data_IF_819071513928
#
_entry.id   IF_819071513928
#
_cell.length_a   1.000
_cell.length_b   1.000
_cell.length_c   1.000
_cell.angle_alpha   90.00
_cell.angle_beta   90.00
_cell.angle_gamma   90.00
#
_symmetry.space_group_name_H-M   'P 1'
#
loop_
_entity.id
_entity.type
_entity.pdbx_description
1 polymer ?
#
# COMPACT_ATOMS: atom_id res chain seq x y z
N UNK A 1 5.00 3.02 20.98
CA UNK A 1 3.77 3.01 20.78
C UNK A 1 2.71 2.14 21.51
N UNK A 2 3.29 1.05 21.62
CA UNK A 2 2.07 0.14 21.95
C UNK A 2 1.39 0.38 23.08
N UNK A 3 1.15 2.03 23.87
CA UNK A 3 0.01 2.15 24.89
C UNK A 3 -1.35 2.86 23.61
N UNK A 4 -1.32 3.27 22.59
CA UNK A 4 -2.65 3.35 21.62
C UNK A 4 -3.36 3.36 21.69
N UNK A 5 -3.59 1.93 20.60
CA UNK A 5 -4.16 0.70 20.42
C UNK A 5 -5.37 -0.15 21.39
N UNK A 6 -4.64 0.03 22.21
CA UNK A 6 -5.47 -1.13 23.87
C UNK A 6 -6.17 0.08 24.48
N UNK A 7 -6.19 1.73 24.12
CA UNK A 7 -6.80 2.56 24.88
C UNK A 7 -8.01 2.73 23.77
N UNK A 8 -7.83 2.52 22.69
CA UNK A 8 -9.44 2.21 21.57
C UNK A 8 -9.86 0.88 21.57
N UNK A 9 -10.07 0.29 22.50
CA UNK A 9 -10.47 -1.62 22.03
C UNK A 9 -10.08 -2.49 21.46
N UNK A 10 -8.62 -2.02 20.87
CA UNK A 10 -8.30 -3.53 19.62
C UNK A 10 -7.20 -4.00 20.20
N UNK A 11 -6.93 -5.56 20.20
CA UNK A 11 -6.12 -6.26 20.34
C UNK A 11 -5.25 -6.51 19.21
N UNK A 12 -4.17 -5.64 19.18
CA UNK A 12 -3.06 -5.95 18.58
C UNK A 12 -1.95 -6.16 18.63
N UNK A 13 -1.23 -7.02 17.96
CA UNK A 13 0.12 -7.29 18.26
C UNK A 13 1.19 -6.52 17.30
N UNK A 14 2.31 -5.60 17.71
CA UNK A 14 3.02 -4.46 16.85
C UNK A 14 4.61 -5.58 17.00
N UNK A 15 5.19 -5.85 15.60
CA UNK A 15 6.09 -5.98 15.17
C UNK A 15 6.86 -5.42 14.27
N UNK A 16 8.20 -5.28 14.97
CA UNK A 16 9.04 -4.60 14.30
C UNK A 16 9.95 -5.12 13.30
N UNK A 17 10.49 -4.41 11.88
CA UNK A 17 10.72 -5.26 11.30
C UNK A 17 11.32 -4.05 10.09
N UNK A 18 12.49 -4.06 9.42
CA UNK A 18 12.91 -2.97 7.96
C UNK A 18 12.41 -3.82 7.07
N UNK A 19 11.43 -3.51 6.87
CA UNK A 19 11.14 -4.47 5.00
C UNK A 19 11.97 -4.02 4.13
N UNK A 20 12.75 -3.34 3.88
CA UNK A 20 13.56 -2.94 2.93
C UNK A 20 14.21 -4.49 2.78
N UNK A 21 14.61 -4.84 4.21
CA UNK A 21 15.73 -5.82 4.39
C UNK A 21 14.68 -7.26 4.09
N UNK A 22 15.06 -8.19 3.20
CA UNK A 22 14.15 -9.39 3.09
C UNK A 22 15.00 -10.44 4.24
N UNK A 23 15.53 -10.46 5.00
CA UNK A 23 16.19 -11.24 5.99
C UNK A 23 15.08 -11.08 7.27
N UNK A 24 14.98 -9.75 7.28
CA UNK A 24 14.30 -9.08 8.57
C UNK A 24 12.76 -9.39 8.32
N UNK A 25 12.33 -9.40 7.10
CA UNK A 25 11.07 -9.92 6.26
C UNK A 25 10.80 -11.44 6.51
N UNK A 26 11.69 -12.26 6.79
CA UNK A 26 11.33 -13.31 6.64
C UNK A 26 11.10 -13.99 7.89
N UNK A 27 11.88 -13.23 9.52
CA UNK A 27 11.78 -13.33 10.46
C UNK A 27 10.61 -12.93 11.13
N UNK A 28 9.97 -11.37 10.43
CA UNK A 28 8.97 -11.03 10.42
C UNK A 28 7.70 -12.28 10.03
N UNK A 29 7.33 -12.56 9.31
CA UNK A 29 6.48 -13.80 8.98
C UNK A 29 7.09 -14.86 9.46
N UNK A 30 7.73 -15.94 9.82
CA UNK A 30 8.00 -16.39 11.07
C UNK A 30 7.65 -16.58 12.07
N UNK A 31 7.74 -15.24 13.02
CA UNK A 31 6.91 -14.95 14.39
C UNK A 31 5.13 -14.95 14.22
N UNK A 32 5.21 -14.30 12.81
CA UNK A 32 3.25 -14.35 12.70
C UNK A 32 2.99 -15.58 12.57
N UNK A 33 3.65 -16.26 11.68
CA UNK A 33 3.16 -18.19 11.79
C UNK A 33 3.41 -18.63 12.63
N UNK A 34 5.03 -18.93 13.93
CA UNK A 34 4.40 -19.26 14.77
C UNK A 34 3.16 -19.65 16.07
N UNK A 35 2.96 -18.05 15.96
CA UNK A 35 1.56 -17.24 16.73
C UNK A 35 0.36 -17.87 15.99
N UNK A 36 0.46 -17.45 15.03
CA UNK A 36 -1.62 -17.83 14.25
C UNK A 36 -1.17 -19.14 13.41
N UNK A 37 -0.41 -19.37 12.48
CA UNK A 37 -0.63 -20.26 11.61
C UNK A 37 -0.51 -20.51 10.70
N UNK A 38 -1.53 -19.26 10.21
CA UNK A 38 -1.96 -18.58 8.53
C UNK A 38 -1.61 -16.66 8.74
N UNK A 39 -1.62 -16.48 7.37
CA UNK A 39 -1.63 -15.35 7.17
C UNK A 39 -2.38 -15.23 6.39
N UNK A 40 -3.89 -14.77 6.20
CA UNK A 40 -5.38 -14.75 5.09
C UNK A 40 -4.81 -13.36 4.04
N UNK A 41 -4.93 -12.62 5.05
CA UNK A 41 -4.53 -10.85 4.29
C UNK A 41 -3.22 -10.57 4.68
N UNK A 42 -2.43 -9.57 3.15
CA UNK A 42 -1.45 -9.32 3.17
C UNK A 42 -1.87 -7.29 3.16
N UNK A 43 -1.48 -6.91 3.44
CA UNK A 43 -1.80 -4.94 3.42
C UNK A 43 -0.28 -4.45 3.15
N UNK A 44 -0.18 -4.28 1.70
CA UNK A 44 1.28 -3.34 1.41
C UNK A 44 0.74 -2.09 1.15
N UNK A 45 0.84 -1.24 2.95
CA UNK A 45 0.72 0.12 2.78
C UNK A 45 1.95 0.76 3.69
N UNK A 46 3.09 -0.06 3.47
CA UNK A 46 4.01 0.99 3.89
C UNK A 46 4.72 1.73 2.86
N UNK A 47 5.32 2.69 3.20
CA UNK A 47 5.87 3.81 1.95
C UNK A 47 6.32 5.03 2.60
N UNK A 48 7.15 6.06 1.66
CA UNK A 48 7.66 6.93 1.98
C UNK A 48 7.48 8.04 0.62
N UNK A 49 7.77 9.26 0.87
CA UNK A 49 7.80 10.18 0.16
C UNK A 49 9.25 10.94 0.10
N UNK A 50 10.31 11.44 -1.24
CA UNK A 50 11.11 12.02 -1.48
C UNK A 50 11.25 13.41 -1.96
N UNK A 51 10.29 14.02 -2.04
CA UNK A 51 9.83 14.92 -3.24
C UNK A 51 10.76 15.90 -4.08
N UNK A 52 11.43 15.71 -4.59
CA UNK A 52 12.31 17.20 -5.44
C UNK A 52 11.77 16.50 -6.74
N UNK A 53 12.64 17.66 -7.46
CA UNK A 53 12.12 17.40 -9.25
C UNK A 53 13.77 16.53 -9.68
N UNK A 54 13.51 15.87 -10.66
CA UNK A 54 14.54 15.12 -11.03
C UNK A 54 15.43 15.60 -11.38
N UNK A 55 15.72 16.96 -11.90
CA UNK A 55 17.49 17.65 -12.06
C UNK A 55 18.21 17.64 -10.65
N UNK A 56 17.25 17.95 -9.38
CA UNK A 56 17.91 17.41 -8.41
C UNK A 56 17.80 16.87 -7.24
N UNK A 57 17.38 15.50 -7.91
CA UNK A 57 17.16 14.23 -7.07
C UNK A 57 18.37 13.69 -7.03
N UNK A 58 18.72 13.14 -4.99
CA UNK A 58 20.59 12.74 -5.26
C UNK A 58 20.16 11.34 -5.29
N UNK A 59 21.15 10.52 -6.08
CA UNK A 59 20.62 8.99 -6.09
C UNK A 59 19.72 8.30 -4.82
N UNK A 60 20.24 8.86 -3.36
CA UNK A 60 19.86 8.27 -2.49
C UNK A 60 18.62 8.45 -2.20
N UNK A 61 17.93 9.62 -2.52
CA UNK A 61 16.39 9.76 -2.43
C UNK A 61 15.65 9.15 -3.29
N UNK A 62 16.38 8.60 -4.49
CA UNK A 62 15.61 8.03 -5.33
C UNK A 62 15.47 6.45 -4.93
N UNK A 63 16.80 5.52 -4.36
CA UNK A 63 16.74 4.48 -3.77
C UNK A 63 16.33 4.20 -2.49
N UNK A 64 15.64 5.33 -1.67
CA UNK A 64 15.54 5.19 -0.29
C UNK A 64 14.20 4.94 -0.56
N UNK A 65 13.21 5.65 -2.06
CA UNK A 65 11.58 5.39 -2.22
C UNK A 65 11.36 4.08 -2.72
N UNK A 66 12.23 3.76 -4.04
CA UNK A 66 12.06 2.67 -4.15
C UNK A 66 12.24 1.44 -3.09
N UNK A 67 12.99 1.60 -2.22
CA UNK A 67 13.45 -0.03 -1.32
C UNK A 67 12.25 0.08 -0.37
N UNK A 68 11.65 1.54 0.13
CA UNK A 68 10.41 1.44 1.08
C UNK A 68 9.02 1.35 0.36
N UNK A 69 9.11 1.49 -1.27
CA UNK A 69 7.73 1.28 -1.80
C UNK A 69 7.44 -0.22 -2.58
N UNK A 70 8.56 -0.29 -3.10
CA UNK A 70 8.68 -1.15 -3.90
C UNK A 70 9.35 -2.58 -3.64
N UNK A 71 10.43 -2.38 -3.11
CA UNK A 71 11.63 -3.68 -2.57
C UNK A 71 10.58 -3.97 -1.19
N UNK A 72 10.03 -3.81 -0.63
CA UNK A 72 9.42 -4.27 0.34
C UNK A 72 8.20 -4.84 -0.19
N UNK A 73 7.38 -4.65 -0.92
CA UNK A 73 6.20 -5.50 -1.25
C UNK A 73 6.79 -6.47 -1.73
N UNK A 74 7.61 -6.67 -2.77
CA UNK A 74 8.66 -7.83 -2.91
C UNK A 74 8.54 -8.63 -1.73
N UNK A 75 9.58 -8.53 -0.96
CA UNK A 75 10.28 -8.75 0.32
C UNK A 75 8.92 -9.30 1.42
N UNK A 76 7.99 -8.45 1.77
CA UNK A 76 6.43 -9.29 2.38
C UNK A 76 6.46 -9.97 1.30
N UNK A 77 5.17 -9.79 0.17
CA UNK A 77 4.44 -10.82 -0.48
C UNK A 77 5.30 -12.26 -0.65
N UNK A 78 6.72 -12.07 -1.11
CA UNK A 78 7.52 -13.44 -0.90
C UNK A 78 7.51 -14.48 -0.29
N UNK A 79 7.55 -13.48 1.34
CA UNK A 79 7.81 -14.55 2.35
C UNK A 79 6.34 -14.84 2.96
N UNK A 80 5.08 -14.23 2.44
CA UNK A 80 3.55 -14.46 2.72
C UNK A 80 3.18 -15.37 1.77
N UNK A 81 3.84 -15.34 0.71
CA UNK A 81 3.01 -16.63 -0.44
C UNK A 81 2.75 -17.49 -0.09
N UNK A 82 4.05 -18.41 0.04
CA UNK A 82 4.27 -19.72 0.90
C UNK A 82 2.84 -20.39 1.80
N UNK A 83 2.47 -19.71 3.19
CA UNK A 83 1.71 -19.84 3.33
C UNK A 83 0.48 -19.69 2.94
N UNK A 84 -0.20 -18.50 2.33
CA UNK A 84 -1.57 -18.58 1.47
C UNK A 84 -1.41 -19.30 0.02
N UNK A 85 -0.88 -20.07 -0.42
CA UNK A 85 -0.80 -21.24 -1.57
C UNK A 85 -0.70 -22.60 -0.58
N UNK A 86 -0.46 -22.75 0.55
CA UNK A 86 -0.56 -24.03 1.04
C UNK A 86 -1.96 -23.98 1.55
N UNK A 87 -2.59 -22.92 1.93
CA UNK A 87 -3.79 -22.56 2.68
C UNK A 87 -4.95 -22.96 1.67
N UNK A 88 -4.12 -22.59 0.36
CA UNK A 88 -5.53 -22.54 -0.84
C UNK A 88 -6.42 -21.19 -0.45
N UNK A 89 -5.56 -20.43 -0.02
CA UNK A 89 -6.92 -18.93 0.32
C UNK A 89 -5.76 -17.72 0.55
N UNK A 90 -6.00 -16.72 -0.24
CA UNK A 90 -5.06 -15.48 0.32
C UNK A 90 -5.89 -14.01 -0.49
N UNK A 91 -5.42 -13.56 0.04
CA UNK A 91 -5.78 -11.34 -0.12
C UNK A 91 -4.42 -10.84 -0.26
N UNK A 92 -3.98 -10.00 -1.24
CA UNK A 92 -3.10 -9.20 -0.94
C UNK A 92 -3.11 -8.14 -1.78
N UNK A 93 -3.22 -6.99 -1.01
CA UNK A 93 -3.61 -5.33 -1.04
C UNK A 93 -2.76 -4.79 -1.60
N UNK A 94 -2.11 -4.21 -2.27
CA UNK A 94 -0.96 -3.41 -2.35
C UNK A 94 -1.54 -1.79 -2.51
N UNK A 95 -1.04 -0.94 -1.89
CA UNK A 95 -1.46 0.33 -1.96
C UNK A 95 -0.96 1.23 -2.31
N UNK A 96 -1.23 1.78 -4.02
CA UNK A 96 -0.55 2.60 -4.45
C UNK A 96 -0.65 3.45 -4.34
N UNK A 97 -1.25 5.13 -5.42
CA UNK A 97 -1.61 6.21 -5.51
C UNK A 97 -2.09 7.11 -6.91
N UNK A 98 -3.13 7.78 -6.88
CA UNK A 98 -3.32 8.44 -7.71
C UNK A 98 -2.26 9.36 -8.49
N UNK A 99 -1.08 9.37 -7.93
CA UNK A 99 0.14 9.61 -8.50
C UNK A 99 0.94 8.93 -9.27
N UNK A 100 0.41 7.22 -9.13
CA UNK A 100 1.42 6.10 -9.93
C UNK A 100 0.53 6.13 -11.32
N UNK A 101 -0.95 6.82 -11.19
CA UNK A 101 -1.45 6.59 -12.34
C UNK A 101 -1.19 7.84 -13.39
N UNK A 102 -1.01 8.64 -12.76
CA UNK A 102 -1.20 10.42 -13.32
C UNK A 102 -0.18 10.85 -13.73
N UNK A 103 1.13 10.43 -12.72
CA UNK A 103 2.63 11.37 -12.42
C UNK A 103 2.26 12.51 -11.58
N UNK A 104 3.22 13.00 -10.58
CA UNK A 104 3.14 14.21 -9.99
C UNK A 104 4.23 14.99 -10.21
N UNK A 105 4.56 16.49 -10.55
CA UNK A 105 5.43 17.04 -10.34
C UNK A 105 6.37 16.82 -9.02
N UNK A 106 7.99 16.34 -9.28
CA UNK A 106 9.00 16.32 -7.87
C UNK A 106 8.81 14.97 -7.44
N UNK A 107 7.74 14.31 -8.17
CA UNK A 107 7.53 12.49 -7.71
C UNK A 107 8.28 11.67 -8.54
N UNK A 108 9.03 12.08 -9.32
CA UNK A 108 9.81 10.96 -10.22
C UNK A 108 9.95 9.71 -9.21
N UNK A 109 10.56 9.41 -8.36
CA UNK A 109 10.34 8.23 -7.66
C UNK A 109 9.21 7.95 -7.10
N UNK A 110 8.76 8.36 -6.63
CA UNK A 110 7.34 7.86 -6.00
C UNK A 110 6.42 7.74 -6.81
N UNK A 111 6.35 8.06 -7.86
CA UNK A 111 4.98 7.57 -8.92
C UNK A 111 5.65 7.01 -10.00
N UNK A 112 6.67 6.36 -10.35
CA UNK A 112 7.38 5.27 -10.86
C UNK A 112 7.42 4.12 -9.69
N UNK A 113 7.48 4.14 -8.53
CA UNK A 113 7.39 2.99 -7.58
C UNK A 113 5.63 2.54 -7.36
N UNK A 114 4.81 3.83 -7.35
CA UNK A 114 3.32 3.43 -7.34
C UNK A 114 2.98 2.70 -8.33
N UNK A 115 3.44 3.20 -9.81
CA UNK A 115 2.95 2.94 -11.10
C UNK A 115 3.89 1.52 -11.31
N UNK A 116 4.71 1.12 -10.36
CA UNK A 116 5.21 -0.17 -11.27
C UNK A 116 4.14 -1.17 -9.96
N UNK A 117 3.28 -0.94 -8.72
CA UNK A 117 2.81 -1.97 -8.08
C UNK A 117 1.44 -2.41 -8.61
N UNK A 118 1.09 -2.27 -10.35
CA UNK A 118 -0.02 -2.31 -10.94
C UNK A 118 0.57 -3.11 -12.02
N UNK A 119 1.78 -3.70 -12.15
CA UNK A 119 2.65 -4.97 -12.72
C UNK A 119 2.96 -5.68 -12.27
N UNK A 120 3.34 -5.37 -11.14
CA UNK A 120 3.71 -6.42 -9.54
C UNK A 120 1.87 -7.12 -9.47
N UNK A 121 0.75 -6.33 -9.39
CA UNK A 121 0.12 -6.82 -8.99
C UNK A 121 -0.93 -8.03 -9.88
N UNK A 122 -0.95 -7.36 -11.66
CA UNK A 122 -1.25 -8.03 -12.52
C UNK A 122 -0.55 -9.30 -12.81
N UNK A 123 0.70 -9.29 -12.73
CA UNK A 123 1.51 -10.14 -12.94
C UNK A 123 1.25 -11.58 -11.86
N UNK A 124 1.30 -11.04 -10.49
CA UNK A 124 1.05 -12.06 -9.70
C UNK A 124 -0.12 -12.56 -9.72
N UNK A 125 -1.07 -11.40 -9.79
CA UNK A 125 -2.86 -12.17 -9.83
C UNK A 125 -2.97 -13.92 -11.01
N UNK A 126 -2.46 -13.40 -12.38
CA UNK A 126 -2.18 -14.31 -13.16
C UNK A 126 -1.26 -15.78 -12.50
N UNK A 127 -0.73 -15.58 -11.63
CA UNK A 127 -0.02 -17.03 -11.12
C UNK A 127 -1.01 -17.49 -10.25
N UNK A 128 -1.53 -17.07 -9.13
CA UNK A 128 -2.05 -17.56 -7.84
C UNK A 128 -3.89 -17.91 -8.11
N UNK A 129 -3.85 -16.76 -9.38
CA UNK A 129 -6.05 -16.89 -9.27
C UNK A 129 -6.32 -18.48 -9.34
N UNK A 130 -5.57 -19.22 -10.01
CA UNK A 130 -6.02 -20.90 -9.47
C UNK A 130 -6.05 -21.47 -8.74
N UNK A 131 -5.52 -20.67 -7.39
CA UNK A 131 -5.15 -21.30 -6.02
C UNK A 131 -6.00 -20.25 -4.77
N UNK A 132 -7.31 -20.21 -5.47
CA UNK A 132 -7.90 -19.35 -4.64
C UNK A 132 -7.75 -17.22 -3.65
N UNK A 133 -6.43 -16.93 -4.56
CA UNK A 133 -5.34 -15.80 -4.04
C UNK A 133 -5.85 -14.95 -4.67
N UNK A 134 -6.39 -13.46 -4.53
CA UNK A 134 -6.67 -12.18 -5.05
C UNK A 134 -5.62 -11.44 -5.03
N UNK A 135 -4.68 -10.68 -5.76
CA UNK A 135 -3.77 -9.69 -5.92
C UNK A 135 -4.74 -8.59 -6.60
N UNK A 136 -4.35 -7.29 -5.90
CA UNK A 136 -5.44 -6.07 -5.93
C UNK A 136 -4.60 -4.77 -5.51
N UNK A 137 -4.47 -3.80 -6.67
CA UNK A 137 -4.08 -2.36 -5.86
C UNK A 137 -5.28 -1.56 -5.69
N UNK A 138 -4.93 -0.82 -4.41
CA UNK A 138 -5.81 0.89 -4.26
C UNK A 138 -5.09 1.78 -4.44
N UNK A 139 -5.58 2.64 -5.58
CA UNK A 139 -4.88 3.84 -6.14
C UNK A 139 -5.63 5.00 -4.81
N UNK A 140 -5.48 5.29 -4.21
CA UNK A 140 -5.98 6.59 -3.02
C UNK A 140 -5.58 8.13 -3.75
N UNK A 141 -6.82 8.76 -3.54
CA UNK A 141 -6.19 10.26 -3.96
C UNK A 141 -5.44 11.01 -2.48
N UNK A 142 -5.82 12.16 -2.48
CA UNK A 142 -5.41 13.09 -1.35
C UNK A 142 -5.91 12.69 -0.07
N UNK A 143 -5.60 12.14 1.08
CA UNK A 143 -6.05 11.71 2.17
C UNK A 143 -5.60 12.33 3.68
N UNK A 144 -6.79 12.73 4.59
CA UNK A 144 -6.45 12.99 5.77
C UNK A 144 -5.39 12.55 6.61
N UNK A 145 -4.46 13.31 6.78
CA UNK A 145 -3.05 12.56 7.42
C UNK A 145 -2.43 13.70 7.87
N UNK A 146 -1.48 13.16 8.67
CA UNK A 146 -1.02 14.05 9.34
C UNK A 146 -0.01 14.23 8.58
N UNK A 147 0.85 13.56 7.72
CA UNK A 147 1.76 14.01 6.25
C UNK A 147 1.19 15.07 5.49
N UNK A 148 -0.20 15.35 5.38
CA UNK A 148 -0.74 16.73 4.39
C UNK A 148 -0.75 17.78 5.86
N UNK A 149 -1.16 17.40 7.22
CA UNK A 149 -1.18 18.53 7.88
C UNK A 149 -0.13 19.34 7.35
N UNK A 150 1.24 19.12 7.11
CA UNK A 150 2.41 19.86 7.30
C UNK A 150 2.55 20.73 4.99
N UNK A 151 1.27 20.72 4.59
CA UNK A 151 1.66 21.02 3.46
C UNK A 151 1.13 22.97 3.71
N UNK A 152 1.51 23.56 3.02
CA UNK A 152 1.05 25.39 3.06
C UNK A 152 -0.34 24.98 2.55
N UNK A 153 -0.82 26.13 3.14
CA UNK A 153 -2.55 26.44 2.64
C UNK A 153 -3.24 26.60 1.45
N UNK A 154 -2.55 27.27 1.24
CA UNK A 154 -2.62 27.75 -0.79
C UNK A 154 -2.47 26.36 -1.38
N UNK A 155 -1.52 25.68 -1.30
CA UNK A 155 -1.31 24.44 -1.81
C UNK A 155 -2.50 23.33 -1.25
N UNK A 156 -2.50 23.54 -0.29
CA UNK A 156 -3.79 22.30 0.00
C UNK A 156 -5.42 22.72 -0.89
N UNK A 157 -5.11 24.08 -0.67
CA UNK A 157 -6.51 24.59 -1.34
C UNK A 157 -6.48 24.21 -2.45
N UNK A 158 -5.80 24.31 -3.06
CA UNK A 158 -5.47 24.08 -4.87
C UNK A 158 -5.63 22.85 -5.14
N UNK A 159 -5.15 21.71 -4.09
CA UNK A 159 -5.41 20.26 -4.63
C UNK A 159 -6.86 19.84 -3.97
N UNK A 160 -7.61 20.95 -3.13
CA UNK A 160 -8.57 20.31 -2.71
C UNK A 160 -9.61 20.69 -3.73
N UNK A 161 -9.63 22.38 -4.71
CA UNK A 161 -9.98 23.39 -5.78
C UNK A 161 -10.07 21.82 -6.84
N UNK A 162 -9.10 20.51 -7.10
CA UNK A 162 -9.10 19.60 -8.52
C UNK A 162 -9.99 18.16 -8.06
N UNK A 163 -10.18 17.95 -6.75
CA UNK A 163 -11.39 17.15 -6.59
C UNK A 163 -12.62 17.24 -6.50
N UNK A 164 -13.00 16.77 -7.38
CA UNK A 164 -14.33 17.00 -7.37
C UNK A 164 -15.32 16.43 -6.77
N UNK A 165 -15.13 15.91 -5.60
CA UNK A 165 -16.09 16.03 -4.63
C UNK A 165 -15.94 16.82 -3.12
N UNK A 166 -15.01 18.03 -3.62
CA UNK A 166 -14.66 19.02 -2.57
C UNK A 166 -14.02 19.15 -1.77
N UNK A 167 -13.49 17.93 -1.04
CA UNK A 167 -12.83 17.46 -0.16
C UNK A 167 -11.51 16.25 0.14
N UNK A 168 -10.80 16.17 0.72
CA UNK A 168 -9.82 15.33 1.17
C UNK A 168 -10.65 13.92 1.14
N UNK A 169 -9.91 12.97 1.16
CA UNK A 169 -10.51 11.50 1.51
C UNK A 169 -9.87 11.68 2.95
N UNK A 170 -10.91 10.02 3.95
CA UNK A 170 -10.51 9.92 5.01
C UNK A 170 -10.12 8.89 5.04
N UNK A 171 -9.15 8.46 6.40
CA UNK A 171 -8.48 7.37 6.40
C UNK A 171 -9.41 5.97 6.21
N UNK A 172 -10.16 6.42 6.86
CA UNK A 172 -11.17 5.22 6.98
C UNK A 172 -12.08 4.73 6.00
N UNK A 173 -11.89 5.37 4.97
CA UNK A 173 -12.59 5.77 3.33
C UNK A 173 -11.85 4.71 2.67
N UNK A 174 -10.16 4.63 2.52
CA UNK A 174 -9.51 3.62 2.36
C UNK A 174 -9.09 2.44 3.03
N UNK A 175 -9.56 2.24 4.29
CA UNK A 175 -9.87 1.07 5.46
C UNK A 175 -10.83 0.45 4.87
N UNK A 176 -12.13 0.96 4.25
CA UNK A 176 -13.33 0.67 3.89
C UNK A 176 -12.77 -0.33 2.69
N UNK A 177 -11.99 0.30 2.01
CA UNK A 177 -11.68 -0.18 0.55
C UNK A 177 -11.16 -1.64 0.79
N UNK A 178 -9.86 -1.26 1.43
CA UNK A 178 -9.00 -2.47 2.08
C UNK A 178 -9.65 -3.72 2.57
N UNK A 179 -11.05 -3.51 3.59
CA UNK A 179 -12.10 -4.28 4.57
C UNK A 179 -12.73 -5.49 3.27
N UNK A 180 -13.60 -4.31 2.00
CA UNK A 180 -13.75 -5.30 1.02
C UNK A 180 -13.23 -5.95 0.29
N UNK A 181 -11.73 -5.45 -0.34
CA UNK A 181 -10.77 -6.44 -0.96
C UNK A 181 -10.51 -7.48 0.38
N UNK A 182 -10.51 -7.52 1.20
CA UNK A 182 -10.13 -8.38 1.86
C UNK A 182 -11.15 -9.73 2.38
N UNK A 183 -12.07 -9.56 2.50
CA UNK A 183 -13.48 -10.06 2.18
C UNK A 183 -13.28 -10.89 1.29
N UNK A 184 -14.32 -12.28 1.92
CA UNK A 184 -14.97 -13.41 1.39
C UNK A 184 -14.89 -13.13 -0.15
N UNK A 185 -16.10 -11.88 -0.43
CA UNK A 185 -17.06 -11.73 -1.08
C UNK A 185 -16.15 -10.87 -2.33
N UNK A 186 -14.99 -10.19 -2.74
CA UNK A 186 -13.96 -9.61 -3.11
C UNK A 186 -13.42 -11.12 -3.90
N UNK A 187 -13.88 -12.36 -3.82
CA UNK A 187 -12.74 -13.31 -4.78
C UNK A 187 -12.88 -13.55 -6.13
N UNK A 188 -14.17 -12.37 -6.99
CA UNK A 188 -13.99 -12.27 -8.23
C UNK A 188 -13.02 -10.95 -8.91
N UNK A 189 -12.26 -10.50 -7.36
CA UNK A 189 -11.91 -9.41 -8.09
C UNK A 189 -10.12 -9.78 -7.97
N UNK A 190 -9.13 -9.71 -8.79
CA UNK A 190 -8.28 -10.01 -8.94
C UNK A 190 -7.16 -9.59 -10.18
N UNK A 191 -6.02 -9.06 -10.02
CA UNK A 191 -5.54 -8.06 -11.14
C UNK A 191 -5.65 -6.38 -11.23
N UNK A 192 -6.96 -6.05 -10.35
CA UNK A 192 -7.79 -4.91 -10.75
C UNK A 192 -6.98 -3.76 -10.15
N UNK A 193 -7.00 -2.49 -10.01
CA UNK A 193 -7.47 -1.74 -9.78
C UNK A 193 -8.28 -0.79 -9.01
N UNK A 194 -8.74 -0.61 -7.97
CA UNK A 194 -9.79 0.32 -7.25
C UNK A 194 -9.13 1.68 -6.91
N UNK A 195 -9.48 2.55 -7.62
CA UNK A 195 -9.19 4.02 -6.99
C UNK A 195 -10.48 5.18 -6.42
N UNK A 196 -9.94 5.18 -5.65
CA UNK A 196 -9.93 6.41 -4.26
C UNK A 196 -9.93 7.10 -4.06
N UNK A 197 -10.20 8.17 -5.03
CA UNK A 197 -9.50 9.81 -5.50
C UNK A 197 -10.79 10.70 -5.50
N UNK A 198 -12.60 10.88 -4.87
CA UNK A 198 -13.05 11.50 -5.47
C UNK A 198 -13.27 12.56 -6.97
N UNK A 199 -12.86 11.38 -7.79
CA UNK A 199 -12.72 12.48 -9.33
C UNK A 199 -11.65 13.09 -9.51
N UNK A 200 -10.65 13.14 -8.89
CA UNK A 200 -9.77 13.66 -9.69
C UNK A 200 -8.49 13.11 -10.48
N UNK A 201 -8.32 11.67 -10.85
CA UNK A 201 -8.19 11.32 -11.84
C UNK A 201 -9.03 10.22 -12.43
N UNK A 202 -9.28 10.00 -13.49
CA UNK A 202 -10.29 9.16 -14.00
C UNK A 202 -9.96 8.30 -15.82
#
# INVERSE_FOLDING_TARGET
MAGSTKKAGYDLDILYANIADFADCEKLVALVMERYGHIDVLVNNAGITCDTTLKKMKPEQWHQVLDANLTSVFNMTRNVLPAMLEHGYGRVINISSINGRKGQFGQCNYAATKSALYGFTKSLAQEVATKGITVNTISPGYIETPMLASMKEDVLKSIISDIPVGRLGRPEEIAEAVAFLASTEAGFITGANLDVNGGQYM
#
